data_IF_223674179211
#
_entry.id   IF_223674179211
#
_cell.length_a   1.000
_cell.length_b   1.000
_cell.length_c   1.000
_cell.angle_alpha   90.00
_cell.angle_beta   90.00
_cell.angle_gamma   90.00
#
_symmetry.space_group_name_H-M   'P 1'
#
loop_
_entity.id
_entity.type
_entity.pdbx_description
1 polymer ?
#
# COMPACT_ATOMS: atom_id res chain seq x y z
N UNK A 1 20.34 9.49 -25.98
CA UNK A 1 19.61 9.80 -25.02
C UNK A 1 19.73 9.55 -23.82
N UNK A 2 19.54 10.06 -22.99
CA UNK A 2 20.20 9.82 -21.60
C UNK A 2 19.64 8.74 -20.75
N UNK A 3 20.16 8.10 -19.98
CA UNK A 3 19.57 6.58 -18.52
C UNK A 3 19.73 7.57 -17.77
N UNK A 4 18.58 8.26 -17.37
CA UNK A 4 17.54 8.50 -16.37
C UNK A 4 17.34 7.51 -15.47
N UNK A 5 18.11 8.03 -14.37
CA UNK A 5 18.99 7.22 -13.14
C UNK A 5 18.08 6.63 -12.48
N UNK A 6 18.04 4.91 -12.03
CA UNK A 6 16.91 4.63 -11.09
C UNK A 6 17.10 5.61 -9.96
N UNK A 7 18.22 5.96 -9.21
CA UNK A 7 18.89 6.92 -8.08
C UNK A 7 17.47 7.84 -8.32
N UNK A 8 17.24 8.61 -8.98
CA UNK A 8 16.43 9.50 -9.08
C UNK A 8 14.85 9.00 -8.87
N UNK A 9 14.45 7.96 -9.06
CA UNK A 9 13.23 7.65 -8.82
C UNK A 9 13.07 7.05 -7.72
N UNK A 10 14.32 6.08 -6.59
CA UNK A 10 14.49 5.60 -5.67
C UNK A 10 14.54 6.99 -4.37
N UNK A 11 14.93 8.07 -4.97
CA UNK A 11 15.44 9.21 -3.82
C UNK A 11 13.70 9.98 -3.62
N UNK A 12 13.12 9.76 -5.04
CA UNK A 12 11.43 9.95 -4.50
C UNK A 12 10.82 9.48 -3.90
N UNK A 13 11.00 7.83 -3.86
CA UNK A 13 10.29 7.31 -2.90
C UNK A 13 10.60 7.05 -2.04
N UNK A 14 11.92 7.26 -1.41
CA UNK A 14 12.58 7.46 0.14
C UNK A 14 11.78 8.79 0.55
N UNK A 15 11.27 9.90 0.39
CA UNK A 15 10.61 10.80 1.00
C UNK A 15 9.45 10.41 1.45
N UNK A 16 8.26 9.68 0.89
CA UNK A 16 7.18 9.10 0.92
C UNK A 16 7.65 7.50 1.55
N UNK A 17 8.69 7.02 2.31
CA UNK A 17 9.24 6.02 3.36
C UNK A 17 9.28 7.06 4.30
N UNK A 18 10.48 8.15 4.08
CA UNK A 18 10.60 9.01 5.52
C UNK A 18 9.10 9.63 5.85
N UNK A 19 8.16 10.23 5.23
CA UNK A 19 7.18 10.66 5.92
C UNK A 19 6.34 9.31 6.82
N UNK A 20 6.22 8.51 5.57
CA UNK A 20 5.29 7.76 6.28
C UNK A 20 5.57 6.49 6.97
N UNK A 21 7.10 6.28 7.21
CA UNK A 21 7.66 5.80 8.80
C UNK A 21 7.71 6.56 9.87
N UNK A 22 7.83 8.25 9.29
CA UNK A 22 7.99 8.92 10.60
C UNK A 22 6.28 9.34 11.32
N UNK A 23 5.42 8.82 10.52
CA UNK A 23 3.91 9.11 10.97
C UNK A 23 3.78 7.63 11.48
N UNK A 24 3.96 6.73 11.12
CA UNK A 24 3.97 5.19 11.87
C UNK A 24 4.84 5.29 13.57
N UNK A 25 5.75 5.85 13.43
CA UNK A 25 6.85 5.49 14.44
C UNK A 25 6.45 7.06 15.94
N UNK A 26 6.04 7.79 15.22
CA UNK A 26 5.79 8.79 15.83
C UNK A 26 4.12 8.62 16.58
N UNK A 27 3.31 8.18 15.76
CA UNK A 27 1.72 7.52 16.77
C UNK A 27 1.99 5.96 17.26
N UNK A 28 3.45 5.60 17.25
CA UNK A 28 3.41 3.89 17.53
C UNK A 28 2.42 3.49 17.10
N UNK A 29 1.91 2.90 15.74
CA UNK A 29 1.44 2.56 15.03
C UNK A 29 2.09 0.92 15.40
N UNK A 30 2.65 0.27 15.19
CA UNK A 30 3.15 -1.56 15.44
C UNK A 30 2.23 -1.44 16.71
N UNK A 31 2.97 -0.92 17.84
CA UNK A 31 2.27 -1.48 19.21
C UNK A 31 1.35 -0.93 19.55
N UNK A 32 0.24 -0.22 18.80
CA UNK A 32 -1.02 -0.31 18.94
C UNK A 32 -1.81 -0.96 18.21
N UNK A 33 -0.80 -1.34 17.17
CA UNK A 33 -2.10 -3.11 15.92
C UNK A 33 -1.53 -3.98 17.27
N UNK A 34 -1.04 -4.24 17.92
CA UNK A 34 -0.30 -5.55 18.74
C UNK A 34 -1.17 -5.36 19.77
N UNK A 35 -1.18 -4.47 20.60
CA UNK A 35 -2.47 -4.13 21.83
C UNK A 35 -4.16 -4.72 21.24
N UNK A 36 -4.24 -4.07 20.14
CA UNK A 36 -5.57 -4.05 19.29
C UNK A 36 -5.99 -5.63 18.76
N UNK A 37 -4.74 -6.35 17.98
CA UNK A 37 -5.39 -7.22 17.86
C UNK A 37 -5.21 -8.42 19.28
N UNK A 38 -4.86 -8.16 20.57
CA UNK A 38 -4.95 -8.97 22.18
C UNK A 38 -5.83 -8.53 22.19
N UNK A 39 -6.55 -7.70 22.13
CA UNK A 39 -8.10 -7.17 22.34
C UNK A 39 -9.11 -8.29 21.33
N UNK A 40 -10.34 -9.04 22.25
CA UNK A 40 -11.20 -9.85 21.55
C UNK A 40 -12.40 -8.48 21.03
N UNK A 41 -12.77 -9.45 20.04
CA UNK A 41 -14.24 -8.28 19.69
C UNK A 41 -13.77 -7.76 18.33
N UNK A 42 -14.61 -6.24 18.43
CA UNK A 42 -14.79 -5.65 17.16
C UNK A 42 -13.28 -4.99 17.17
N UNK A 43 -12.62 -4.63 18.08
CA UNK A 43 -11.55 -4.10 18.01
C UNK A 43 -10.11 -4.76 17.45
N UNK A 44 -9.95 -6.01 17.52
CA UNK A 44 -9.47 -7.33 16.65
C UNK A 44 -10.14 -7.61 15.46
N UNK A 45 -11.37 -7.21 15.21
CA UNK A 45 -11.87 -7.78 13.89
C UNK A 45 -11.24 -6.98 12.88
N UNK A 46 -11.86 -5.46 13.48
CA UNK A 46 -11.20 -4.23 12.36
C UNK A 46 -9.43 -4.11 12.19
N UNK A 47 -9.00 -4.47 13.21
CA UNK A 47 -7.30 -4.09 13.05
C UNK A 47 -6.95 -5.69 11.90
N UNK A 48 -7.97 -6.87 12.31
CA UNK A 48 -7.19 -8.18 11.31
C UNK A 48 -7.85 -7.63 9.94
N UNK A 49 -8.93 -7.63 9.68
CA UNK A 49 -9.66 -6.72 8.45
C UNK A 49 -8.83 -5.51 7.52
N UNK A 50 -8.06 -4.74 8.57
CA UNK A 50 -6.92 -3.66 7.86
C UNK A 50 -6.00 -4.17 7.79
N UNK A 51 -4.95 -5.51 8.08
CA UNK A 51 -4.20 -5.86 7.58
C UNK A 51 -4.51 -7.20 7.00
N UNK A 52 -5.57 -7.86 6.70
CA UNK A 52 -5.83 -8.73 5.83
C UNK A 52 -5.76 -7.76 4.51
N UNK A 53 -6.72 -6.29 4.28
CA UNK A 53 -7.00 -5.54 3.16
C UNK A 53 -5.50 -5.42 2.72
N UNK A 54 -4.76 -4.70 3.62
CA UNK A 54 -2.96 -4.31 3.60
C UNK A 54 -2.26 -5.49 2.97
N UNK A 55 -2.63 -6.51 3.14
CA UNK A 55 -1.80 -7.43 2.66
C UNK A 55 -2.60 -7.99 1.24
N UNK A 56 -3.29 -7.53 1.37
CA UNK A 56 -4.31 -8.17 -0.39
C UNK A 56 -3.46 -7.30 -1.02
N UNK A 57 -3.88 -5.26 -0.88
CA UNK A 57 -2.87 -4.50 -1.35
C UNK A 57 -1.71 -4.63 -1.99
N UNK A 58 -0.88 -5.14 -0.87
CA UNK A 58 0.81 -5.37 -1.30
C UNK A 58 0.59 -6.69 -2.22
N UNK A 59 0.11 -7.56 -2.04
CA UNK A 59 -0.50 -8.91 -2.81
C UNK A 59 -0.69 -8.91 -4.45
N UNK A 60 -1.37 -7.56 -4.67
CA UNK A 60 -1.92 -6.91 -5.67
C UNK A 60 -1.06 -6.02 -6.76
N UNK A 61 -0.02 -5.38 -5.82
CA UNK A 61 0.33 -4.46 -6.34
C UNK A 61 1.58 -5.07 -6.69
N UNK A 62 2.41 -6.17 -6.00
CA UNK A 62 3.45 -7.28 -6.73
C UNK A 62 2.52 -7.89 -7.73
N UNK A 63 1.64 -8.31 -7.72
CA UNK A 63 1.05 -9.34 -8.80
C UNK A 63 0.93 -8.25 -10.54
N UNK A 64 0.77 -6.96 -10.13
CA UNK A 64 0.85 -5.94 -11.20
C UNK A 64 2.27 -6.11 -11.66
N UNK A 65 2.95 -5.77 -10.77
CA UNK A 65 4.75 -5.78 -11.33
C UNK A 65 5.69 -6.17 -11.41
N UNK A 66 5.27 -7.23 -10.62
CA UNK A 66 6.54 -8.60 -10.59
C UNK A 66 5.79 -9.38 -11.71
N UNK A 67 4.53 -9.95 -11.26
CA UNK A 67 4.17 -11.23 -12.03
C UNK A 67 3.70 -11.01 -13.49
N UNK A 68 2.80 -10.29 -14.16
CA UNK A 68 2.34 -9.63 -14.82
C UNK A 68 3.69 -9.54 -16.13
N UNK A 69 4.43 -8.93 -15.72
CA UNK A 69 5.62 -8.16 -16.47
C UNK A 69 6.60 -9.42 -16.67
N UNK A 70 7.32 -10.31 -15.55
CA UNK A 70 8.18 -10.93 -15.51
C UNK A 70 7.84 -12.16 -15.74
N UNK A 71 6.77 -12.89 -15.24
CA UNK A 71 6.49 -14.27 -15.73
C UNK A 71 5.46 -14.44 -16.52
N UNK A 72 4.63 -13.39 -17.01
CA UNK A 72 3.77 -13.68 -18.15
C UNK A 72 4.27 -12.59 -19.30
N UNK A 73 5.24 -12.21 -19.21
CA UNK A 73 6.05 -11.20 -20.28
C UNK A 73 4.70 -10.33 -20.90
N UNK A 74 3.64 -10.00 -20.74
CA UNK A 74 2.60 -9.35 -21.02
C UNK A 74 3.08 -8.09 -20.27
N UNK A 75 3.19 -6.84 -21.28
CA UNK A 75 3.24 -5.65 -20.79
C UNK A 75 1.72 -5.02 -20.49
N UNK A 76 1.64 -4.64 -19.42
CA UNK A 76 0.04 -4.31 -19.12
C UNK A 76 0.45 -2.64 -19.64
N UNK A 77 -0.82 -2.55 -20.15
CA UNK A 77 -1.40 -1.12 -20.26
C UNK A 77 -2.07 -0.39 -19.33
N UNK A 78 -1.26 0.06 -18.48
CA UNK A 78 -2.03 0.66 -17.28
C UNK A 78 -2.98 2.01 -17.37
N UNK A 79 -3.13 2.51 -18.50
CA UNK A 79 -3.23 3.96 -19.11
C UNK A 79 -4.74 3.66 -19.75
N UNK A 80 -4.53 2.19 -20.26
CA UNK A 80 -6.34 1.61 -20.69
C UNK A 80 -6.72 0.28 -19.80
N UNK A 81 -6.62 0.87 -18.52
CA UNK A 81 -6.67 -0.44 -17.58
C UNK A 81 -7.78 -1.28 -17.89
N UNK A 82 -9.13 -0.45 -18.36
CA UNK A 82 -10.40 -1.90 -18.60
C UNK A 82 -10.07 -2.60 -19.98
N UNK A 83 -9.18 -2.48 -21.24
CA UNK A 83 -9.59 -3.34 -22.50
C UNK A 83 -9.49 -4.64 -21.69
N UNK A 84 -8.27 -4.54 -20.22
CA UNK A 84 -8.04 -5.77 -20.39
C UNK A 84 -8.97 -6.62 -19.23
N UNK A 85 -9.65 -7.83 -19.30
CA UNK A 85 -10.06 -8.21 -18.19
C UNK A 85 -9.75 -7.89 -17.25
N UNK A 86 -8.18 -8.99 -17.19
CA UNK A 86 -7.19 -8.78 -16.09
C UNK A 86 -7.50 -7.38 -14.87
N UNK A 87 -7.06 -6.35 -15.61
CA UNK A 87 -6.51 -5.03 -15.28
C UNK A 87 -7.99 -4.39 -14.39
N UNK A 88 -9.25 -4.64 -15.85
CA UNK A 88 -10.63 -4.27 -15.27
C UNK A 88 -11.09 -4.90 -13.75
N UNK A 89 -10.69 -5.64 -13.17
CA UNK A 89 -10.43 -6.70 -11.92
C UNK A 89 -9.78 -6.31 -10.50
N UNK A 90 -9.09 -6.25 -11.21
CA UNK A 90 -7.44 -6.25 -10.50
C UNK A 90 -7.50 -5.05 -10.03
N UNK A 91 -7.46 -3.64 -10.41
CA UNK A 91 -7.26 -2.39 -10.00
C UNK A 91 -8.37 -1.95 -9.14
N UNK A 92 -10.02 -2.06 -9.43
CA UNK A 92 -11.45 -1.81 -8.27
C UNK A 92 -10.53 -2.36 -7.85
N UNK A 93 -10.05 -3.79 -7.38
CA UNK A 93 -10.04 -4.86 -6.08
C UNK A 93 -9.26 -3.80 -5.49
N UNK A 94 -8.00 -3.60 -5.79
CA UNK A 94 -7.03 -2.80 -5.25
C UNK A 94 -7.58 -1.71 -4.35
N UNK A 95 -8.06 -0.48 -5.52
CA UNK A 95 -8.86 0.31 -4.79
C UNK A 95 -9.59 0.09 -3.32
N UNK A 96 -10.54 -0.96 -3.69
CA UNK A 96 -11.75 -0.90 -2.34
C UNK A 96 -10.77 -1.50 -1.59
N UNK A 97 -10.02 -2.45 -1.45
CA UNK A 97 -8.94 -2.92 -0.55
C UNK A 97 -8.19 -1.69 0.27
N UNK A 98 -7.90 -0.69 -0.63
CA UNK A 98 -7.55 0.45 -0.14
C UNK A 98 -8.26 1.05 0.92
N UNK A 99 -9.15 1.16 0.24
CA UNK A 99 -10.60 1.97 1.42
C UNK A 99 -10.65 1.20 2.43
N UNK A 100 -11.56 0.17 2.31
CA UNK A 100 -12.35 -1.10 3.28
C UNK A 100 -10.73 -0.96 4.68
N UNK A 101 -9.11 -1.35 3.84
CA UNK A 101 -8.18 -1.32 5.09
C UNK A 101 -8.19 -0.27 5.45
N UNK A 102 -7.75 1.05 5.03
CA UNK A 102 -7.74 2.14 5.60
C UNK A 102 -8.59 2.91 6.66
N UNK A 103 -10.08 2.74 6.49
CA UNK A 103 -10.60 3.22 7.23
C UNK A 103 -10.99 2.00 8.61
N UNK A 104 -11.32 0.74 7.95
CA UNK A 104 -10.88 -0.22 9.24
C UNK A 104 -9.41 0.52 10.25
N UNK A 105 -8.62 0.51 9.57
CA UNK A 105 -7.22 0.79 10.68
C UNK A 105 -7.81 2.29 11.00
N UNK A 106 -8.74 3.04 10.58
CA UNK A 106 -8.66 4.78 11.36
C UNK A 106 -9.49 4.22 12.35
N UNK A 107 -10.86 3.41 12.30
CA UNK A 107 -11.63 2.83 13.40
C UNK A 107 -11.13 2.19 14.10
N UNK A 108 -10.49 1.33 13.99
CA UNK A 108 -9.58 0.36 15.03
C UNK A 108 -8.92 1.56 16.03
N UNK A 109 -7.78 2.14 15.43
CA UNK A 109 -7.05 3.44 16.29
C UNK A 109 -8.33 4.49 16.72
N UNK A 110 -8.97 4.85 15.77
CA UNK A 110 -9.65 5.72 16.74
C UNK A 110 -10.94 5.87 18.08
N UNK A 111 -11.23 4.24 17.94
CA UNK A 111 -12.05 3.89 19.41
C UNK A 111 -11.21 2.97 20.29
N UNK A 112 -10.85 2.79 19.65
CA UNK A 112 -9.84 1.62 20.96
C UNK A 112 -8.08 2.03 21.10
N UNK A 113 -7.63 2.77 20.35
CA UNK A 113 -5.99 3.16 20.27
C UNK A 113 -6.42 4.78 21.42
N UNK A 114 -5.44 6.32 22.22
CA UNK A 114 -5.68 6.79 22.58
C UNK A 114 -5.16 7.78 21.55
N UNK A 115 -4.79 7.63 20.80
CA UNK A 115 -4.41 9.02 19.80
C UNK A 115 -5.38 9.80 19.02
N UNK A 116 -7.12 9.08 19.43
CA UNK A 116 -8.49 9.60 18.85
C UNK A 116 -8.18 9.94 17.50
N UNK A 117 -8.84 10.51 16.68
CA UNK A 117 -9.30 10.69 15.56
C UNK A 117 -8.25 11.24 14.79
N UNK A 118 -7.51 12.16 15.10
CA UNK A 118 -6.57 12.70 14.09
C UNK A 118 -5.45 12.08 13.78
N UNK A 119 -5.22 11.46 15.37
CA UNK A 119 -3.62 11.01 15.22
C UNK A 119 -3.52 9.54 14.60
N UNK A 120 -5.36 8.87 14.81
CA UNK A 120 -5.34 7.92 13.86
C UNK A 120 -5.96 7.91 12.16
N UNK A 121 -6.24 8.91 12.16
CA UNK A 121 -6.20 9.43 10.27
C UNK A 121 -4.52 9.47 9.90
N UNK A 122 -3.58 10.35 10.69
CA UNK A 122 -2.14 10.69 10.20
C UNK A 122 -1.28 9.00 10.57
N UNK A 123 -1.84 8.43 11.18
CA UNK A 123 -1.12 7.05 11.65
C UNK A 123 -1.63 6.02 10.62
N UNK A 124 -2.77 5.82 9.77
CA UNK A 124 -3.12 5.03 9.14
C UNK A 124 -2.67 5.44 7.82
N UNK A 125 -2.93 6.71 7.28
CA UNK A 125 -2.65 7.61 6.02
C UNK A 125 -0.56 7.27 6.14
N UNK A 126 -0.06 7.52 7.27
CA UNK A 126 1.08 6.82 7.43
C UNK A 126 1.81 5.62 7.09
N UNK A 127 0.99 4.88 7.48
CA UNK A 127 1.02 3.39 7.06
C UNK A 127 1.20 2.82 5.99
N UNK A 128 -0.01 3.33 4.99
CA UNK A 128 -0.26 3.33 3.85
C UNK A 128 0.96 4.14 2.89
N UNK A 129 1.58 5.39 3.34
CA UNK A 129 2.22 5.55 2.60
C UNK A 129 3.45 5.18 2.30
N UNK A 130 3.97 4.73 3.54
CA UNK A 130 5.19 3.90 3.63
C UNK A 130 4.83 2.56 2.97
N UNK A 131 3.69 1.94 2.84
CA UNK A 131 3.78 0.68 2.20
C UNK A 131 4.10 0.63 0.60
N UNK A 132 3.38 1.82 0.17
CA UNK A 132 3.32 2.18 -1.53
C UNK A 132 4.82 2.90 -1.90
N UNK A 133 5.39 3.58 -0.65
CA UNK A 133 6.76 3.64 -0.89
C UNK A 133 7.55 2.59 -0.81
N UNK A 134 7.61 1.43 0.08
CA UNK A 134 8.55 0.21 0.50
C UNK A 134 8.53 -0.61 -1.29
N UNK A 135 6.70 -0.61 -1.56
CA UNK A 135 6.73 -1.79 -2.52
C UNK A 135 6.84 -0.84 -4.30
N UNK A 136 7.03 0.14 -4.13
CA UNK A 136 7.55 1.46 -5.28
C UNK A 136 8.86 1.40 -5.00
N UNK A 137 9.73 1.14 -4.47
CA UNK A 137 11.22 0.92 -4.40
C UNK A 137 11.09 -0.23 -5.51
N UNK A 138 10.20 -1.28 -5.83
CA UNK A 138 10.93 -2.26 -6.88
C UNK A 138 10.82 -1.64 -8.16
N UNK A 139 12.16 -1.39 -9.08
CA UNK A 139 12.02 -0.99 -10.24
C UNK A 139 10.64 -2.00 -11.04
N UNK A 140 10.62 -1.68 -11.74
CA UNK A 140 9.36 -1.96 -12.90
C UNK A 140 10.87 -2.08 -14.18
N UNK A 141 10.23 -3.10 -14.82
CA UNK A 141 11.17 -2.92 -15.95
C UNK A 141 10.70 -1.83 -17.07
N UNK A 142 11.76 -1.07 -17.86
CA UNK A 142 11.31 -0.28 -18.75
C UNK A 142 10.95 -0.90 -19.90
N UNK A 143 9.94 -1.17 -20.96
CA UNK A 143 10.09 -1.32 -21.63
C UNK A 143 11.03 -1.17 -22.69
N UNK A 144 11.34 -1.58 -23.52
CA UNK A 144 12.59 -1.14 -24.41
C UNK A 144 11.65 -1.19 -25.74
N UNK A 145 11.11 0.01 -25.96
CA UNK A 145 10.40 0.09 -27.11
C UNK A 145 11.17 -0.55 -28.61
N UNK A 146 11.04 -1.56 -29.51
CA UNK A 146 11.93 -1.85 -30.27
C UNK A 146 10.71 -1.56 -31.11
N UNK A 147 10.23 -0.06 -31.73
CA UNK A 147 10.04 0.35 -32.66
C UNK A 147 10.48 1.99 -33.18
#
# INVERSE_FOLDING_TARGET
>A
MSRQQPLTHALKQLKFIGTGGFGVWFFDIPTNIQILRSLSGYASLFTQLALGALGTVVGLFLYLVLYLPRVQRRHPNYARWNESSELRVVIPILMTSIIVGWTSLVAALARWSPLGLVGSVCGATGTYALTFGLVGLIPVPSSSQSN
#
